data_IF_934342072255
#
_entry.id   IF_934342072255
#
_cell.length_a   1.000
_cell.length_b   1.000
_cell.length_c   1.000
_cell.angle_alpha   90.00
_cell.angle_beta   90.00
_cell.angle_gamma   90.00
#
_symmetry.space_group_name_H-M   'P 1'
#
loop_
_entity.id
_entity.type
_entity.pdbx_description
1 polymer ?
#
# COMPACT_ATOMS: atom_id res chain seq x y z
N UNK A 1 -21.48 -13.80 26.44
CA UNK A 1 -20.10 -13.07 25.79
C UNK A 1 -19.14 -13.81 25.77
N UNK A 2 -18.42 -14.18 26.93
CA UNK A 2 -17.10 -14.65 27.50
C UNK A 2 -17.02 -15.80 26.88
N UNK A 3 -17.79 -16.43 26.65
CA UNK A 3 -17.53 -17.83 25.70
C UNK A 3 -17.02 -17.55 24.50
N UNK A 4 -17.81 -16.69 23.95
CA UNK A 4 -17.65 -16.18 22.43
C UNK A 4 -16.20 -15.51 22.16
N UNK A 5 -15.69 -14.71 23.46
CA UNK A 5 -14.54 -14.32 23.21
C UNK A 5 -13.57 -14.91 23.49
N UNK A 6 -13.57 -16.13 24.28
CA UNK A 6 -12.69 -17.44 24.76
C UNK A 6 -12.55 -18.35 23.25
N UNK A 7 -13.66 -18.38 22.30
CA UNK A 7 -13.75 -18.80 21.57
C UNK A 7 -12.87 -17.88 20.01
N UNK A 8 -12.94 -17.29 20.13
CA UNK A 8 -11.92 -15.60 19.12
C UNK A 8 -10.92 -16.51 19.42
N UNK A 9 -10.51 -15.87 20.55
CA UNK A 9 -8.61 -16.08 20.94
C UNK A 9 -8.44 -17.52 20.86
N UNK A 10 -9.18 -18.39 21.23
CA UNK A 10 -8.60 -19.95 20.39
C UNK A 10 -8.95 -19.72 19.07
N UNK A 11 -9.51 -19.56 18.36
CA UNK A 11 -9.33 -19.48 16.97
C UNK A 11 -8.36 -18.39 16.00
N UNK A 12 -7.84 -17.59 16.93
CA UNK A 12 -6.71 -16.75 16.19
C UNK A 12 -5.59 -18.01 16.60
N UNK A 13 -5.50 -18.62 17.75
CA UNK A 13 -4.39 -19.25 17.96
C UNK A 13 -3.92 -20.52 17.17
N UNK A 14 -5.28 -20.94 16.69
CA UNK A 14 -5.60 -22.23 15.92
C UNK A 14 -5.64 -21.93 13.96
N UNK A 15 -5.65 -20.59 13.85
CA UNK A 15 -4.84 -19.85 12.72
C UNK A 15 -3.50 -19.76 12.28
N UNK A 16 -2.79 -19.34 13.81
CA UNK A 16 -1.60 -18.90 13.82
C UNK A 16 -0.73 -20.26 13.77
N UNK A 17 -1.83 -22.22 14.38
CA UNK A 17 -0.65 -22.68 13.43
C UNK A 17 -1.38 -23.84 12.46
N UNK A 18 -1.76 -22.67 11.30
CA UNK A 18 -2.17 -23.26 10.24
C UNK A 18 -3.77 -24.11 10.13
N UNK A 19 -4.32 -24.24 11.68
CA UNK A 19 -5.56 -25.25 11.63
C UNK A 19 -6.39 -24.57 11.24
N UNK A 20 -6.85 -23.82 10.27
CA UNK A 20 -8.31 -23.03 9.60
C UNK A 20 -9.28 -24.12 10.14
N UNK A 21 -9.57 -24.86 9.88
CA UNK A 21 -10.56 -25.81 9.71
C UNK A 21 -10.65 -25.94 11.49
N UNK A 22 -10.15 -26.10 12.38
CA UNK A 22 -10.02 -25.81 13.72
C UNK A 22 -10.62 -24.73 14.49
N UNK A 23 -10.18 -23.89 13.80
CA UNK A 23 -10.56 -22.07 13.82
C UNK A 23 -11.85 -22.17 13.76
N UNK A 24 -12.51 -22.57 13.18
CA UNK A 24 -13.87 -22.50 12.25
C UNK A 24 -14.77 -22.95 13.36
N UNK A 25 -14.23 -24.56 13.91
CA UNK A 25 -15.08 -25.05 14.84
C UNK A 25 -14.75 -24.53 16.11
N UNK A 26 -13.63 -23.43 16.27
CA UNK A 26 -14.13 -22.72 18.20
C UNK A 26 -14.61 -21.57 17.81
N UNK A 27 -15.20 -21.13 16.96
CA UNK A 27 -16.10 -20.13 16.42
C UNK A 27 -17.18 -20.49 16.37
N UNK A 28 -17.71 -21.70 15.67
CA UNK A 28 -18.96 -22.27 15.24
C UNK A 28 -19.39 -22.82 17.24
N UNK A 29 -18.64 -23.43 17.87
CA UNK A 29 -18.69 -24.00 18.87
C UNK A 29 -19.27 -23.00 20.11
N UNK A 30 -18.41 -21.61 19.95
CA UNK A 30 -19.06 -20.71 20.83
C UNK A 30 -19.60 -19.49 20.38
N UNK A 31 -20.44 -19.50 19.09
CA UNK A 31 -21.43 -18.99 18.70
C UNK A 31 -23.07 -18.41 19.48
N UNK A 32 -23.16 -17.12 19.98
CA UNK A 32 -23.99 -16.10 20.35
C UNK A 32 -24.34 -15.30 19.71
N UNK A 33 -25.58 -15.03 19.96
CA UNK A 33 -26.45 -13.75 19.52
C UNK A 33 -26.18 -12.19 20.50
N UNK A 34 -26.55 -11.17 19.55
CA UNK A 34 -26.21 -10.15 20.70
C UNK A 34 -24.84 -9.97 20.79
N UNK A 35 -24.02 -10.33 20.79
CA UNK A 35 -22.95 -9.74 20.82
C UNK A 35 -22.18 -8.23 20.32
N UNK A 36 -21.39 -7.46 22.18
CA UNK A 36 -20.75 -6.69 21.78
C UNK A 36 -20.24 -6.13 20.15
N UNK A 37 -20.59 -4.84 19.62
CA UNK A 37 -20.25 -5.11 17.91
C UNK A 37 -18.83 -4.93 17.83
N UNK A 38 -17.87 -4.84 18.65
CA UNK A 38 -16.35 -5.05 18.78
C UNK A 38 -15.81 -6.77 18.81
N UNK A 39 -16.12 -7.34 19.58
CA UNK A 39 -16.54 -8.93 19.61
C UNK A 39 -17.28 -9.65 18.16
N UNK A 40 -17.86 -9.26 18.34
CA UNK A 40 -18.96 -9.78 16.34
C UNK A 40 -18.18 -9.54 15.31
N UNK A 41 -17.46 -8.03 15.07
CA UNK A 41 -16.56 -7.77 14.25
C UNK A 41 -15.38 -8.60 14.08
N UNK A 42 -14.42 -8.60 15.60
CA UNK A 42 -13.27 -9.76 15.31
C UNK A 42 -13.64 -11.09 15.12
N UNK A 43 -14.86 -11.72 15.22
CA UNK A 43 -15.39 -12.73 15.25
C UNK A 43 -15.32 -13.32 13.64
N UNK A 44 -16.40 -12.01 12.97
CA UNK A 44 -16.22 -12.32 11.38
C UNK A 44 -14.88 -12.24 10.48
N UNK A 45 -13.84 -11.43 11.12
CA UNK A 45 -12.35 -11.31 10.48
C UNK A 45 -11.81 -12.80 10.39
N UNK A 46 -11.68 -13.20 11.86
CA UNK A 46 -11.17 -14.42 11.74
C UNK A 46 -11.88 -15.52 11.03
N UNK A 47 -13.39 -15.81 10.78
CA UNK A 47 -13.75 -16.29 9.98
C UNK A 47 -13.42 -16.59 8.86
N UNK A 48 -13.88 -15.47 8.45
CA UNK A 48 -13.36 -15.05 6.75
C UNK A 48 -11.89 -15.02 6.58
N UNK A 49 -10.68 -15.11 7.37
CA UNK A 49 -9.50 -15.34 7.13
C UNK A 49 -9.30 -17.20 7.15
N UNK A 50 -10.02 -17.65 8.06
CA UNK A 50 -10.13 -19.37 8.04
C UNK A 50 -10.85 -19.77 7.19
N UNK A 51 -11.82 -19.18 6.54
CA UNK A 51 -12.19 -19.01 5.01
C UNK A 51 -11.58 -19.35 3.81
N UNK A 52 -10.82 -17.94 3.79
CA UNK A 52 -10.08 -17.55 2.63
C UNK A 52 -8.58 -18.89 2.73
N UNK A 53 -8.45 -19.23 3.91
CA UNK A 53 -6.86 -20.22 4.09
C UNK A 53 -7.32 -21.58 3.39
N UNK A 54 -9.20 -21.63 3.51
CA UNK A 54 -9.46 -23.25 2.61
C UNK A 54 -9.70 -23.26 1.72
N UNK A 55 -9.66 -22.11 1.03
CA UNK A 55 -9.93 -21.90 -0.36
C UNK A 55 -10.88 -21.58 -0.96
N UNK A 56 -11.99 -20.92 0.09
CA UNK A 56 -12.95 -20.11 0.34
C UNK A 56 -13.28 -18.89 -0.03
N UNK A 57 -11.99 -18.15 -0.63
CA UNK A 57 -11.75 -16.53 -0.73
C UNK A 57 -13.16 -16.00 -1.21
N UNK A 58 -14.04 -16.27 -2.35
CA UNK A 58 -15.26 -15.55 -2.62
C UNK A 58 -15.95 -15.02 -1.57
N UNK A 59 -16.25 -16.37 -0.95
CA UNK A 59 -17.37 -16.19 0.58
C UNK A 59 -16.42 -15.51 1.24
N UNK A 60 -15.74 -15.90 1.57
CA UNK A 60 -14.79 -14.40 2.68
C UNK A 60 -14.61 -13.21 2.14
N UNK A 61 -14.67 -12.41 0.74
CA UNK A 61 -14.53 -11.44 0.70
C UNK A 61 -15.62 -11.14 0.85
N UNK A 62 -17.01 -11.74 0.27
CA UNK A 62 -18.54 -11.30 0.58
C UNK A 62 -18.65 -10.74 1.67
N UNK A 63 -17.94 -11.74 2.88
CA UNK A 63 -18.44 -11.55 4.42
C UNK A 63 -17.56 -10.82 4.90
N UNK A 64 -16.36 -9.80 4.87
CA UNK A 64 -15.67 -9.05 5.08
C UNK A 64 -16.21 -7.66 4.28
N UNK A 65 -16.83 -7.54 3.16
CA UNK A 65 -17.58 -6.54 2.35
C UNK A 65 -18.66 -5.80 3.20
N UNK A 66 -19.50 -7.06 3.98
CA UNK A 66 -20.40 -6.91 4.94
C UNK A 66 -20.39 -5.90 6.25
N UNK A 67 -18.92 -5.90 6.47
CA UNK A 67 -18.51 -4.81 7.55
C UNK A 67 -18.17 -3.51 6.92
N UNK A 68 -18.32 -2.74 5.93
CA UNK A 68 -18.11 -1.82 5.36
C UNK A 68 -16.46 -1.74 5.77
N UNK A 69 -16.33 0.03 6.02
CA UNK A 69 -15.45 0.70 6.26
C UNK A 69 -13.93 -0.53 6.95
N UNK A 70 -14.58 -1.29 7.90
CA UNK A 70 -13.97 -1.95 8.62
C UNK A 70 -13.72 -3.59 8.31
N UNK A 71 -13.85 -3.49 6.80
CA UNK A 71 -13.47 -5.17 6.49
C UNK A 71 -12.82 -4.67 4.95
N UNK A 72 -12.34 -3.46 4.92
CA UNK A 72 -11.82 -2.68 3.19
C UNK A 72 -10.80 -3.21 3.61
N UNK A 73 -10.02 -3.27 4.82
CA UNK A 73 -8.10 -3.43 4.48
C UNK A 73 -7.74 -4.98 4.54
N UNK A 74 -8.69 -5.91 5.74
CA UNK A 74 -8.52 -6.92 5.33
C UNK A 74 -9.08 -7.72 4.03
N UNK A 75 -10.24 -7.00 3.42
CA UNK A 75 -10.15 -7.59 1.57
C UNK A 75 -9.19 -6.88 0.72
N UNK A 76 -8.19 -6.12 1.25
CA UNK A 76 -7.12 -5.53 0.44
C UNK A 76 -6.22 -6.63 0.56
N UNK A 77 -6.23 -6.94 1.74
CA UNK A 77 -5.04 -8.11 1.70
C UNK A 77 -5.23 -9.52 1.17
N UNK A 78 -7.00 -9.59 1.70
CA UNK A 78 -6.82 -11.32 1.06
C UNK A 78 -7.13 -10.93 -0.32
N UNK A 79 -7.05 -10.10 -1.57
CA UNK A 79 -7.00 -9.91 -2.74
C UNK A 79 -5.87 -9.75 -3.04
N UNK A 80 -4.53 -9.23 -2.46
CA UNK A 80 -3.37 -9.32 -2.45
C UNK A 80 -2.93 -10.91 -2.67
N UNK A 81 -3.04 -11.36 -1.74
CA UNK A 81 -2.63 -12.91 -1.54
C UNK A 81 -3.27 -13.34 -2.63
N UNK A 82 -4.17 -13.28 -2.98
CA UNK A 82 -5.31 -13.53 -4.37
C UNK A 82 -4.53 -13.47 -5.91
N UNK A 83 -3.89 -12.32 -5.70
CA UNK A 83 -2.60 -11.37 -6.80
C UNK A 83 -3.58 -10.71 -7.56
N UNK A 84 -4.62 -10.17 -7.17
CA UNK A 84 -5.99 -9.24 -7.94
C UNK A 84 -5.07 -7.99 -7.41
N UNK A 85 -4.27 -7.65 -7.74
CA UNK A 85 -3.50 -6.21 -7.05
C UNK A 85 -4.11 -4.70 -7.26
N UNK A 86 -4.97 -4.96 -8.15
CA UNK A 86 -6.35 -3.59 -8.74
C UNK A 86 -7.42 -3.91 -7.66
N UNK A 87 -7.59 -5.27 -7.33
CA UNK A 87 -8.87 -5.33 -6.75
C UNK A 87 -8.25 -4.75 -4.92
N UNK A 88 -6.96 -5.10 -4.76
CA UNK A 88 -6.62 -5.09 -3.52
C UNK A 88 -6.30 -3.43 -3.40
N UNK A 89 -5.92 -3.14 -4.47
CA UNK A 89 -5.71 -1.35 -4.38
C UNK A 89 -6.80 -0.52 -4.32
N UNK A 90 -7.73 -0.94 -4.82
CA UNK A 90 -9.50 -0.25 -4.73
C UNK A 90 -10.06 -0.46 -3.04
N UNK A 91 -9.89 -1.80 -2.79
CA UNK A 91 -10.40 -1.92 -1.44
C UNK A 91 -9.42 -1.13 0.01
N UNK A 92 -8.08 -1.37 -0.57
CA UNK A 92 -7.23 -0.38 0.24
C UNK A 92 -7.75 0.87 -0.17
N UNK A 93 -7.85 1.99 -0.79
CA UNK A 93 -8.14 3.11 -1.03
C UNK A 93 -9.97 3.12 -0.20
N UNK A 94 -10.64 2.05 -0.23
CA UNK A 94 -11.78 2.40 0.59
C UNK A 94 -11.38 2.33 1.77
N UNK A 95 -10.64 1.77 2.13
CA UNK A 95 -10.05 1.39 3.70
C UNK A 95 -9.32 2.60 3.86
N UNK A 96 -8.16 3.98 3.57
CA UNK A 96 -7.85 5.17 3.48
C UNK A 96 -8.84 6.14 3.24
N UNK A 97 -9.50 6.23 2.67
CA UNK A 97 -11.05 6.96 3.01
C UNK A 97 -11.31 7.28 4.29
N UNK A 98 -11.12 5.64 5.45
CA UNK A 98 -12.39 5.94 6.50
C UNK A 98 -11.30 6.55 7.35
N UNK A 99 -9.97 5.90 7.28
CA UNK A 99 -8.82 5.81 8.07
C UNK A 99 -8.10 7.38 8.27
N UNK A 100 -7.77 7.67 6.70
CA UNK A 100 -7.03 8.65 7.09
C UNK A 100 -7.85 10.03 7.19
N UNK A 101 -7.07 11.19 7.91
CA UNK A 101 -7.66 12.39 8.47
C UNK A 101 -7.59 13.46 7.53
N UNK A 102 -8.60 14.37 7.38
CA UNK A 102 -8.62 15.10 5.97
C UNK A 102 -7.63 16.06 6.16
N UNK A 103 -6.90 16.47 4.95
CA UNK A 103 -5.77 17.57 4.88
C UNK A 103 -6.76 18.80 6.07
N UNK A 104 -5.60 19.43 6.64
CA UNK A 104 -4.19 19.38 6.36
C UNK A 104 -3.73 18.57 7.39
N UNK A 105 -4.40 17.95 8.79
CA UNK A 105 -3.98 17.07 9.34
C UNK A 105 -3.37 16.17 9.18
N UNK A 106 -1.97 15.97 10.00
CA UNK A 106 -0.52 15.35 10.06
C UNK A 106 -1.03 13.13 10.13
N UNK A 107 -0.38 12.88 9.00
CA UNK A 107 -0.79 11.06 9.12
C UNK A 107 0.27 10.70 10.43
N UNK A 108 -0.03 9.96 11.16
CA UNK A 108 0.67 9.14 11.89
C UNK A 108 0.76 8.07 11.74
N UNK A 109 1.87 7.04 12.17
CA UNK A 109 2.40 5.76 11.51
C UNK A 109 1.68 4.77 10.32
N UNK A 110 0.34 4.67 11.50
CA UNK A 110 -0.25 3.49 10.83
C UNK A 110 -0.71 4.06 9.35
N UNK A 111 -1.41 5.56 8.94
CA UNK A 111 -2.25 5.94 8.20
C UNK A 111 -0.64 5.90 6.77
N UNK A 112 0.36 6.20 7.55
CA UNK A 112 1.06 5.77 6.56
C UNK A 112 2.08 4.44 5.84
N UNK A 113 1.82 3.78 6.97
CA UNK A 113 1.91 2.55 6.46
C UNK A 113 0.69 1.42 5.11
N UNK A 114 -0.49 2.33 5.66
CA UNK A 114 -2.19 2.37 4.87
C UNK A 114 -1.65 2.92 3.05
N UNK A 115 -0.91 4.19 3.25
CA UNK A 115 -0.69 4.48 2.34
C UNK A 115 0.64 3.61 1.30
N UNK A 116 1.45 3.77 1.77
CA UNK A 116 3.06 2.70 1.00
C UNK A 116 2.18 1.60 0.70
N UNK A 117 0.94 0.82 1.55
CA UNK A 117 0.59 -0.66 1.09
C UNK A 117 -0.18 0.04 -0.39
N UNK A 118 -1.37 0.92 -0.10
CA UNK A 118 -1.73 1.16 -1.55
C UNK A 118 -1.04 1.62 -2.99
N UNK A 119 0.27 2.62 -2.24
CA UNK A 119 1.25 2.79 -3.71
C UNK A 119 1.19 1.17 -4.15
N UNK A 120 1.84 0.58 -3.28
CA UNK A 120 2.44 -0.66 -3.62
C UNK A 120 1.60 -1.72 -4.21
N UNK A 121 0.29 -1.79 -4.08
CA UNK A 121 -0.68 -2.70 -5.02
C UNK A 121 -0.87 -1.56 -5.67
N UNK A 122 -1.24 -0.42 -6.17
CA UNK A 122 -1.20 0.45 -7.79
C UNK A 122 -0.12 -0.02 -8.21
N UNK A 123 1.19 0.10 -7.50
CA UNK A 123 2.39 0.02 -8.78
C UNK A 123 2.52 -1.75 -9.13
N UNK A 124 2.10 -2.40 -8.59
CA UNK A 124 1.82 -4.25 -9.04
C UNK A 124 0.88 -4.30 -10.17
N UNK A 125 -0.07 -3.17 -9.80
CA UNK A 125 -1.19 -3.24 -10.83
C UNK A 125 -1.12 -2.27 -12.27
N UNK A 126 -0.19 -1.68 -11.75
CA UNK A 126 0.34 -1.06 -13.13
C UNK A 126 -0.13 0.77 -13.19
N UNK A 127 -1.57 0.59 -12.08
CA UNK A 127 -2.16 1.97 -11.82
C UNK A 127 -1.29 3.42 -11.67
N UNK A 128 -0.88 3.66 -13.03
CA UNK A 128 -0.18 4.93 -12.76
C UNK A 128 -0.97 6.33 -12.68
N UNK A 129 -2.53 6.41 -13.00
CA UNK A 129 -3.63 6.99 -12.32
C UNK A 129 -3.13 7.14 -10.86
N UNK A 130 -3.39 6.06 -10.32
CA UNK A 130 -3.57 6.37 -8.71
C UNK A 130 -2.35 6.46 -8.52
N UNK A 131 -1.18 5.85 -8.82
CA UNK A 131 0.03 5.96 -8.23
C UNK A 131 0.22 8.19 -8.45
N UNK A 132 -0.47 8.30 -9.54
CA UNK A 132 0.43 10.02 -9.43
C UNK A 132 -0.79 11.01 -8.46
N UNK A 133 -2.10 10.51 -8.46
CA UNK A 133 -3.22 10.91 -7.40
C UNK A 133 -2.28 10.84 -6.11
N UNK A 134 -1.84 9.69 -5.41
CA UNK A 134 -1.56 9.29 -4.03
C UNK A 134 -0.28 10.31 -3.97
N UNK A 135 0.27 10.87 -5.14
CA UNK A 135 1.75 11.57 -5.14
C UNK A 135 1.22 13.14 -4.99
N UNK A 136 0.44 13.63 -5.62
CA UNK A 136 0.00 14.79 -5.68
C UNK A 136 -0.78 15.02 -4.28
N UNK A 137 -2.10 13.99 -3.59
CA UNK A 137 -2.57 14.07 -2.43
C UNK A 137 -2.18 14.30 -1.48
N UNK A 138 -1.11 12.89 -1.23
CA UNK A 138 -0.49 12.90 -0.04
C UNK A 138 1.30 12.75 0.16
N UNK A 139 1.37 13.19 -0.93
CA UNK A 139 3.11 13.63 -1.34
C UNK A 139 3.72 14.04 0.21
N UNK A 140 3.47 15.60 0.03
CA UNK A 140 3.37 16.56 1.23
C UNK A 140 3.16 15.92 3.04
N UNK A 141 2.18 15.35 2.80
CA UNK A 141 1.67 14.56 4.22
C UNK A 141 3.05 13.09 4.70
N UNK A 142 3.45 12.80 3.38
CA UNK A 142 4.38 11.43 3.96
C UNK A 142 5.53 12.02 4.06
N UNK A 143 6.00 13.29 3.73
CA UNK A 143 7.34 13.66 3.69
C UNK A 143 7.92 13.65 5.08
N UNK A 144 9.16 13.71 5.68
CA UNK A 144 10.05 14.02 6.37
C UNK A 144 9.52 12.42 7.36
N UNK A 145 8.75 11.77 7.21
CA UNK A 145 8.69 10.31 7.81
C UNK A 145 9.26 9.40 7.37
N UNK A 146 9.55 7.90 8.13
CA UNK A 146 10.67 6.80 7.84
C UNK A 146 10.32 6.07 6.49
N UNK A 147 9.09 6.70 5.63
CA UNK A 147 8.33 5.44 4.81
C UNK A 147 8.54 6.52 3.64
N UNK A 148 8.83 7.85 3.67
CA UNK A 148 8.53 9.06 2.58
C UNK A 148 9.61 8.40 1.43
N UNK A 149 10.50 8.06 1.57
CA UNK A 149 11.68 7.74 0.32
C UNK A 149 10.91 6.58 -0.45
N UNK A 150 10.59 5.13 0.74
CA UNK A 150 9.84 4.30 -0.56
C UNK A 150 8.77 4.74 -0.75
N UNK A 151 7.53 5.76 -0.60
CA UNK A 151 6.71 5.61 -1.23
C UNK A 151 7.12 6.67 -1.95
N UNK A 152 7.61 7.73 -2.35
CA UNK A 152 8.39 8.98 -3.37
C UNK A 152 8.57 7.75 -4.80
N UNK A 153 9.73 7.01 -4.36
CA UNK A 153 10.28 5.47 -5.38
C UNK A 153 8.64 5.27 -5.72
N UNK A 154 8.19 4.63 -5.44
CA UNK A 154 6.80 3.72 -5.99
C UNK A 154 6.01 4.37 -6.75
N UNK A 155 5.67 5.91 -5.92
CA UNK A 155 4.77 6.88 -6.76
C UNK A 155 5.69 7.61 -7.52
N UNK A 156 7.34 7.77 -8.10
CA UNK A 156 8.06 8.36 -8.97
C UNK A 156 7.18 8.21 -10.65
N UNK A 157 7.47 9.04 -11.33
CA UNK A 157 6.96 8.95 -12.76
C UNK A 157 8.33 8.03 -13.22
N UNK A 158 7.96 6.88 -14.47
CA UNK A 158 8.45 6.04 -14.82
C UNK A 158 9.28 7.49 -15.98
N UNK A 159 8.76 8.09 -16.41
CA UNK A 159 9.20 8.86 -17.92
C UNK A 159 9.64 9.91 -17.65
N UNK A 160 9.40 10.23 -16.42
CA UNK A 160 10.95 11.36 -15.56
C UNK A 160 12.26 10.89 -15.14
N UNK A 161 11.86 9.67 -14.75
CA UNK A 161 13.23 8.77 -15.03
C UNK A 161 14.00 8.80 -16.64
N UNK A 162 13.38 8.53 -17.37
CA UNK A 162 13.99 8.65 -18.86
C UNK A 162 13.90 9.81 -19.34
N UNK A 163 13.42 10.89 -19.15
CA UNK A 163 13.71 12.84 -19.30
C UNK A 163 14.80 13.06 -18.72
N UNK A 164 15.03 12.73 -17.11
CA UNK A 164 15.62 13.39 -16.65
C UNK A 164 17.31 12.23 -17.29
N UNK A 165 17.21 11.45 -17.31
CA UNK A 165 18.62 11.05 -18.25
C UNK A 165 18.72 11.33 -19.66
N UNK A 166 17.58 11.99 -20.04
CA UNK A 166 17.93 12.39 -21.45
C UNK A 166 18.66 13.85 -20.85
N UNK A 167 18.06 14.63 -20.57
CA UNK A 167 18.84 16.05 -19.75
C UNK A 167 19.76 15.83 -18.94
N UNK A 168 20.43 14.60 -17.85
CA UNK A 168 21.95 14.30 -18.06
C UNK A 168 22.46 13.96 -19.17
N UNK A 169 22.48 13.36 -20.16
CA UNK A 169 23.13 13.67 -21.25
C UNK A 169 23.55 14.85 -21.50
N UNK A 170 22.92 15.53 -21.90
CA UNK A 170 22.60 17.09 -22.87
C UNK A 170 23.62 17.43 -21.53
N UNK A 171 23.43 17.50 -20.33
CA UNK A 171 24.58 18.28 -19.26
C UNK A 171 25.78 18.01 -19.36
N UNK A 172 25.93 16.83 -19.38
CA UNK A 172 27.26 15.95 -19.28
C UNK A 172 28.03 16.18 -20.72
N UNK A 173 27.50 16.70 -21.75
CA UNK A 173 27.39 16.36 -23.14
C UNK A 173 28.19 18.20 -23.16
N UNK A 174 27.68 18.99 -22.59
CA UNK A 174 28.27 20.72 -22.62
C UNK A 174 29.33 20.58 -21.47
N UNK A 175 29.28 19.60 -20.70
CA UNK A 175 30.76 19.65 -19.53
C UNK A 175 32.01 19.38 -20.48
N UNK A 176 31.75 18.20 -21.55
CA UNK A 176 33.22 17.93 -22.24
C UNK A 176 33.13 18.92 -23.65
N UNK A 177 32.64 19.72 -23.84
CA UNK A 177 32.74 21.00 -24.47
C UNK A 177 33.64 21.88 -24.43
N UNK A 178 33.71 22.07 -22.75
CA UNK A 178 34.48 23.29 -21.86
C UNK A 178 35.94 23.27 -22.89
N UNK A 179 36.83 21.72 -22.56
CA UNK A 179 38.48 22.27 -23.37
C UNK A 179 38.43 23.13 -24.33
N UNK A 180 37.06 21.94 -25.95
CA UNK A 180 37.28 22.61 -26.94
C UNK A 180 37.55 24.35 -27.28
N UNK A 181 36.33 24.89 -26.15
CA UNK A 181 36.60 26.51 -26.05
C UNK A 181 37.91 27.32 -25.76
N UNK A 182 38.52 26.64 -24.75
CA UNK A 182 39.56 27.04 -24.15
C UNK A 182 41.26 27.07 -25.17
N UNK A 183 41.06 25.90 -25.61
CA UNK A 183 42.00 25.76 -26.64
C UNK A 183 41.77 26.65 -28.03
N UNK A 184 40.61 27.26 -28.40
CA UNK A 184 40.24 28.06 -29.49
C UNK A 184 41.02 29.29 -28.99
N UNK A 185 40.28 29.84 -27.38
CA UNK A 185 40.90 30.81 -26.97
C UNK A 185 42.68 30.93 -26.82
N UNK A 186 43.08 29.88 -26.60
CA UNK A 186 44.74 29.72 -26.22
C UNK A 186 45.27 29.64 -28.29
N UNK A 187 44.56 29.36 -28.77
CA UNK A 187 45.24 29.71 -30.44
C UNK A 187 45.10 30.65 -30.73
N UNK A 188 44.40 32.09 -30.67
CA UNK A 188 44.22 33.12 -31.04
C UNK A 188 45.05 34.20 -31.06
N UNK A 189 46.00 33.90 -29.94
CA UNK A 189 47.01 34.91 -29.28
C UNK A 189 48.33 34.88 -29.46
N UNK A 190 48.83 33.48 -30.87
CA UNK A 190 49.89 33.72 -31.70
C UNK A 190 50.21 35.22 -32.50
N UNK A 191 50.69 35.73 -31.99
CA UNK A 191 52.33 36.98 -32.97
C UNK A 191 51.12 37.95 -34.11
N UNK A 192 51.30 39.28 -33.72
CA UNK A 192 51.56 40.38 -34.22
C UNK A 192 52.58 40.68 -33.93
N UNK A 193 53.93 40.82 -34.73
CA UNK A 193 54.72 41.56 -33.80
C UNK A 193 55.24 42.54 -35.18
#
# INVERSE_FOLDING_TARGET
EARAAIGARLAALRLQDGESGAALAALDRTEAAGLAEPLARQRVLLRARAMARRGERIAADQMLAELGPAGAEPRAELRAEAQDWAGAAAAQMEHLAAAIPAPPAPLGQAERIALVRAAAYAALAGDEALLAGLRESQGARMDGGPLAEAFALMTSDPLRGIADLSRLQREIGMLRVLPARLEALRGGVQVAR
#
